data_IF_662717945044
#
_entry.id   IF_662717945044
#
_cell.length_a   1.000
_cell.length_b   1.000
_cell.length_c   1.000
_cell.angle_alpha   90.00
_cell.angle_beta   90.00
_cell.angle_gamma   90.00
#
_symmetry.space_group_name_H-M   'P 1'
#
loop_
_entity.id
_entity.type
_entity.pdbx_description
1 polymer ?
#
# COMPACT_ATOMS: atom_id res chain seq x y z
N UNK A 1 -8.76 2.41 -14.36
CA UNK A 1 -7.77 3.35 -12.96
C UNK A 1 -9.04 4.13 -12.61
N UNK A 2 -9.62 4.58 -13.47
CA UNK A 2 -10.82 5.15 -12.55
C UNK A 2 -10.99 5.45 -10.41
N UNK A 3 -11.17 4.02 -10.65
CA UNK A 3 -11.66 3.86 -9.09
C UNK A 3 -10.03 4.01 -8.02
N UNK A 4 -8.76 4.49 -8.85
CA UNK A 4 -7.82 4.33 -7.85
C UNK A 4 -7.63 6.38 -7.72
N UNK A 5 -7.77 6.59 -8.84
CA UNK A 5 -7.38 8.40 -8.51
C UNK A 5 -8.65 8.95 -7.91
N UNK A 6 -9.78 8.47 -8.03
CA UNK A 6 -10.55 9.26 -6.95
C UNK A 6 -11.00 8.42 -5.57
N UNK A 7 -11.67 9.33 -4.94
CA UNK A 7 -12.28 8.76 -3.27
C UNK A 7 -13.18 7.97 -3.61
N UNK A 8 -13.02 6.51 -3.23
CA UNK A 8 -14.04 6.06 -3.22
C UNK A 8 -15.10 6.43 -2.27
N UNK A 9 -16.80 5.51 -2.56
CA UNK A 9 -17.69 6.37 -1.08
C UNK A 9 -16.97 5.38 -0.14
N UNK A 10 -17.51 6.46 0.90
CA UNK A 10 -17.08 5.92 1.87
C UNK A 10 -18.07 4.71 2.74
N UNK A 11 -17.11 3.37 3.46
CA UNK A 11 -17.84 2.51 3.99
C UNK A 11 -18.12 3.10 5.34
N UNK A 12 -19.71 2.17 5.32
CA UNK A 12 -20.61 2.94 6.57
C UNK A 12 -20.69 4.26 7.19
N UNK A 13 -20.19 5.54 6.18
CA UNK A 13 -20.13 6.81 6.42
C UNK A 13 -19.09 7.20 7.52
N UNK A 14 -18.19 6.30 7.64
CA UNK A 14 -16.69 6.54 7.92
C UNK A 14 -15.90 7.47 6.78
N UNK A 15 -15.79 8.88 7.20
CA UNK A 15 -15.16 9.23 6.03
C UNK A 15 -13.81 8.58 6.13
N UNK A 16 -13.17 7.69 5.19
CA UNK A 16 -11.65 7.16 4.52
C UNK A 16 -11.79 7.57 3.34
N UNK A 17 -10.46 8.01 2.75
CA UNK A 17 -10.10 7.84 1.73
C UNK A 17 -10.07 6.48 0.92
N UNK A 18 -10.47 6.05 -0.20
CA UNK A 18 -9.82 4.67 -0.54
C UNK A 18 -8.72 5.04 -2.17
N UNK A 19 -8.08 4.21 -2.63
CA UNK A 19 -6.92 4.32 -3.49
C UNK A 19 -6.31 4.93 -3.27
N UNK A 20 -5.57 6.57 -3.85
CA UNK A 20 -4.18 6.89 -3.89
C UNK A 20 -4.36 7.80 -2.16
N UNK A 21 -6.05 8.65 -2.17
CA UNK A 21 -6.02 9.27 -1.30
C UNK A 21 -6.31 8.54 0.05
N UNK A 22 -6.48 7.16 0.57
CA UNK A 22 -6.68 6.51 1.40
C UNK A 22 -5.11 6.63 1.81
N UNK A 23 -4.20 5.85 1.00
CA UNK A 23 -2.70 5.87 1.32
C UNK A 23 -2.20 6.78 1.71
N UNK A 24 -2.87 8.09 0.96
CA UNK A 24 -2.02 9.47 1.44
C UNK A 24 -2.53 10.27 2.71
N UNK A 25 -3.79 9.38 3.58
CA UNK A 25 -4.42 9.72 4.63
C UNK A 25 -3.85 8.49 5.38
N UNK A 26 -3.48 7.53 5.51
CA UNK A 26 -2.41 6.63 6.24
C UNK A 26 -1.09 7.14 6.45
N UNK A 27 -0.85 7.80 5.15
CA UNK A 27 0.81 8.64 5.76
C UNK A 27 0.91 9.59 6.06
N UNK A 28 0.03 10.61 6.15
CA UNK A 28 -0.10 11.84 6.98
C UNK A 28 -0.39 11.76 8.01
N UNK A 29 -0.94 10.71 8.74
CA UNK A 29 -1.76 10.00 9.93
C UNK A 29 -0.65 9.22 10.67
N UNK A 30 0.32 8.59 10.34
CA UNK A 30 0.62 7.47 11.35
C UNK A 30 2.03 7.90 11.70
N UNK A 31 2.58 9.07 11.25
CA UNK A 31 3.32 9.97 12.46
C UNK A 31 3.04 10.40 14.14
N UNK A 32 1.49 10.85 13.62
CA UNK A 32 1.14 11.19 14.85
C UNK A 32 -0.01 9.90 15.75
N UNK A 33 0.23 8.45 15.20
CA UNK A 33 -0.55 7.75 15.97
C UNK A 33 0.48 7.31 17.77
N UNK A 34 1.09 7.48 17.93
CA UNK A 34 1.48 7.36 19.47
C UNK A 34 0.91 8.79 20.21
N UNK A 35 0.75 9.85 19.80
CA UNK A 35 0.14 10.96 20.49
C UNK A 35 -1.48 10.57 20.20
N UNK A 36 -2.36 10.22 19.06
CA UNK A 36 -3.67 9.36 18.76
C UNK A 36 -4.22 8.49 19.71
N UNK A 37 -3.02 7.48 19.61
CA UNK A 37 -3.89 6.12 20.08
C UNK A 37 -3.07 5.77 21.65
N UNK A 38 -1.57 6.26 22.33
CA UNK A 38 -1.58 6.57 23.88
C UNK A 38 -1.29 4.91 23.48
N UNK A 39 -1.32 4.47 25.00
CA UNK A 39 -1.75 2.98 25.81
C UNK A 39 -1.91 2.13 24.32
N UNK A 40 -3.16 2.65 23.89
CA UNK A 40 -3.75 1.39 22.73
C UNK A 40 -2.46 1.38 21.26
N UNK A 41 -1.87 2.10 21.21
CA UNK A 41 -1.11 1.98 19.85
C UNK A 41 -0.62 0.57 19.67
N UNK A 42 -0.36 -0.13 20.45
CA UNK A 42 0.16 -1.80 20.12
C UNK A 42 -1.53 -2.17 19.64
N UNK A 43 -2.42 -2.49 20.02
CA UNK A 43 -3.73 -2.97 19.25
C UNK A 43 -3.96 -2.16 18.00
N UNK A 44 -3.65 -0.53 17.64
CA UNK A 44 -3.78 -0.22 16.80
C UNK A 44 -2.47 -0.64 15.47
N UNK A 45 -1.65 -0.38 16.00
CA UNK A 45 -0.22 -1.51 14.92
C UNK A 45 -0.97 -2.88 14.74
N UNK A 46 -1.04 -3.61 15.69
CA UNK A 46 -1.93 -4.85 15.39
C UNK A 46 -3.08 -4.93 14.77
N UNK A 47 -4.00 -4.19 14.75
CA UNK A 47 -4.72 -4.50 13.53
C UNK A 47 -4.15 -3.84 12.37
N UNK A 48 -3.17 -2.81 12.32
CA UNK A 48 -2.66 -2.51 10.77
C UNK A 48 -2.21 -3.22 10.42
N UNK A 49 -1.41 -4.84 11.01
CA UNK A 49 -0.86 -5.83 10.10
C UNK A 49 -1.78 -6.42 9.98
N UNK A 50 -3.05 -6.81 11.17
CA UNK A 50 -3.95 -7.75 9.83
C UNK A 50 -4.42 -7.24 8.94
N UNK A 51 -4.59 -6.05 8.28
CA UNK A 51 -5.14 -5.46 7.44
C UNK A 51 -3.97 -5.28 5.99
N UNK A 52 -3.06 -5.76 6.20
CA UNK A 52 -1.87 -5.33 5.35
C UNK A 52 -1.81 -6.91 5.00
N UNK A 53 -1.92 -8.30 6.02
CA UNK A 53 -1.60 -9.16 5.59
C UNK A 53 -2.33 -10.30 5.39
N UNK A 54 -3.44 -10.39 6.71
CA UNK A 54 -4.96 -10.91 6.40
C UNK A 54 -5.88 -10.99 5.88
N UNK A 55 -6.19 -8.93 5.57
CA UNK A 55 -7.56 -8.83 4.90
C UNK A 55 -7.14 -9.16 3.19
N UNK A 56 -5.87 -8.72 3.04
CA UNK A 56 -5.59 -8.57 1.80
C UNK A 56 -5.65 -6.93 1.03
N UNK A 57 -6.93 -6.36 1.66
CA UNK A 57 -7.16 -5.48 0.99
C UNK A 57 -6.12 -4.02 1.47
N UNK A 58 -5.01 -4.36 2.49
CA UNK A 58 -4.59 -3.32 3.30
C UNK A 58 -2.82 -2.86 1.77
N UNK A 59 -2.42 -3.75 1.36
CA UNK A 59 -1.16 -3.68 0.71
C UNK A 59 -0.69 -4.74 0.21
N UNK A 60 0.27 -5.78 0.65
CA UNK A 60 0.67 -6.62 0.16
C UNK A 60 0.09 -7.44 -0.33
N UNK A 61 -0.45 -8.70 -0.09
CA UNK A 61 -1.20 -9.48 -1.15
C UNK A 61 -1.27 -8.77 -2.32
N UNK A 62 -2.42 -8.19 -2.21
CA UNK A 62 -2.83 -8.10 -3.54
C UNK A 62 -1.96 -7.30 -4.86
N UNK A 63 -0.98 -5.86 -3.95
CA UNK A 63 0.35 -5.86 -5.05
C UNK A 63 1.25 -6.90 -5.61
N UNK A 64 1.43 -8.09 -4.21
CA UNK A 64 2.32 -8.95 -4.73
C UNK A 64 1.77 -9.61 -5.92
N UNK A 65 0.62 -10.12 -6.21
CA UNK A 65 -0.56 -10.64 -7.40
C UNK A 65 -0.10 -9.87 -8.57
N UNK A 66 -0.48 -8.27 -8.21
CA UNK A 66 -0.29 -7.33 -9.62
C UNK A 66 1.31 -7.62 -10.15
N UNK A 67 2.01 -7.78 -9.15
CA UNK A 67 3.53 -7.86 -9.43
C UNK A 67 3.66 -9.39 -10.18
N UNK A 68 3.28 -10.63 -9.85
CA UNK A 68 3.57 -11.69 -10.90
C UNK A 68 2.89 -11.34 -11.69
N UNK A 69 1.78 -11.11 -11.76
CA UNK A 69 0.66 -11.12 -13.16
C UNK A 69 1.75 -10.36 -13.77
N UNK A 70 2.03 -8.92 -13.86
CA UNK A 70 2.97 -8.26 -14.44
C UNK A 70 4.25 -8.53 -15.23
N UNK A 71 4.81 -9.44 -14.40
CA UNK A 71 6.10 -9.93 -14.54
C UNK A 71 5.81 -11.29 -15.26
N UNK A 72 4.85 -11.98 -15.32
CA UNK A 72 4.48 -12.92 -16.23
C UNK A 72 4.02 -12.96 -17.43
N UNK A 73 3.13 -11.27 -17.80
CA UNK A 73 2.82 -11.07 -18.69
C UNK A 73 3.45 -10.35 -19.92
N UNK A 74 4.71 -9.73 -18.36
CA UNK A 74 5.82 -8.91 -19.86
C UNK A 74 6.78 -10.43 -20.41
N UNK A 75 6.78 -11.43 -19.87
CA UNK A 75 7.47 -12.41 -20.23
C UNK A 75 7.29 -13.20 -21.34
N UNK A 76 5.97 -13.11 -20.88
CA UNK A 76 5.24 -13.65 -22.59
C UNK A 76 4.75 -12.83 -23.74
N UNK A 77 4.64 -11.33 -23.56
CA UNK A 77 4.60 -10.58 -24.79
C UNK A 77 5.45 -9.98 -25.14
N UNK A 78 6.73 -9.90 -24.46
CA UNK A 78 8.19 -9.23 -24.77
C UNK A 78 7.98 -7.48 -24.65
N UNK A 79 7.25 -7.26 -22.99
CA UNK A 79 7.14 -5.69 -23.50
C UNK A 79 7.44 -5.12 -22.28
N UNK A 80 8.69 -4.35 -22.48
CA UNK A 80 9.51 -3.44 -21.58
C UNK A 80 8.22 -2.25 -20.75
N UNK A 81 7.40 -1.91 -21.07
CA UNK A 81 6.71 -1.06 -20.12
C UNK A 81 5.56 -1.86 -19.18
N UNK A 82 5.24 -3.01 -19.75
CA UNK A 82 4.62 -4.30 -18.84
C UNK A 82 5.63 -4.73 -17.55
N UNK A 83 7.25 -4.88 -18.37
CA UNK A 83 8.14 -5.27 -16.70
C UNK A 83 8.20 -4.10 -16.25
N UNK A 84 8.20 -2.74 -16.66
CA UNK A 84 8.92 -1.49 -15.57
C UNK A 84 7.23 -2.01 -14.43
N UNK A 85 5.91 -1.72 -15.19
CA UNK A 85 4.69 -1.39 -14.04
C UNK A 85 5.17 -2.91 -13.14
N UNK A 86 5.81 -3.94 -13.49
CA UNK A 86 5.69 -5.33 -12.78
C UNK A 86 6.56 -5.04 -12.01
N UNK A 87 7.70 -4.45 -11.99
CA UNK A 87 8.76 -3.91 -10.86
C UNK A 87 8.39 -3.05 -10.03
N UNK A 88 7.79 -2.18 -10.64
CA UNK A 88 7.14 -1.49 -9.18
C UNK A 88 6.31 -1.98 -8.80
N UNK A 89 5.65 -2.62 -8.69
CA UNK A 89 4.39 -3.11 -8.19
C UNK A 89 4.86 -4.26 -6.56
N UNK A 90 6.25 -4.75 -7.52
CA UNK A 90 6.91 -5.70 -6.59
C UNK A 90 7.62 -4.78 -5.58
N UNK A 91 8.50 -3.89 -5.89
CA UNK A 91 9.00 -2.67 -4.87
C UNK A 91 7.80 -1.98 -3.55
N UNK A 92 6.82 -1.88 -4.34
CA UNK A 92 5.86 -1.49 -3.36
C UNK A 92 5.06 -2.11 -2.46
N UNK A 93 5.21 -4.00 -3.26
CA UNK A 93 4.58 -4.51 -2.55
C UNK A 93 5.54 -5.29 -1.00
N UNK A 94 6.70 -4.54 -1.56
CA UNK A 94 7.88 -4.87 -0.47
C UNK A 94 7.66 -3.76 0.57
N UNK A 95 7.59 -2.53 0.31
CA UNK A 95 7.11 -1.74 1.63
C UNK A 95 6.29 -1.79 2.03
N UNK A 96 5.11 -2.40 1.74
CA UNK A 96 3.90 -2.96 2.50
C UNK A 96 4.31 -4.07 3.31
N UNK A 97 4.98 -4.98 2.95
CA UNK A 97 5.45 -6.34 4.07
C UNK A 97 6.35 -5.32 5.08
N UNK A 98 7.19 -4.61 4.57
CA UNK A 98 8.31 -3.69 5.26
C UNK A 98 7.11 -3.10 6.74
N UNK A 99 6.02 -2.88 6.11
CA UNK A 99 5.31 -1.90 7.52
C UNK A 99 4.40 -2.69 7.95
N UNK A 100 3.95 -3.93 7.54
CA UNK A 100 3.61 -4.98 8.50
C UNK A 100 4.33 -5.69 9.56
N UNK A 101 5.80 -6.06 9.11
CA UNK A 101 6.38 -6.46 10.00
C UNK A 101 6.57 -5.86 11.14
N UNK A 102 7.31 -4.27 10.99
CA UNK A 102 7.67 -3.04 11.55
C UNK A 102 6.05 -3.37 12.50
N UNK A 103 4.71 -3.11 12.54
CA UNK A 103 3.69 -3.22 12.90
C UNK A 103 3.58 -4.30 13.72
N UNK A 104 4.38 -5.32 13.27
CA UNK A 104 3.78 -6.81 14.02
C UNK A 104 4.82 -6.82 14.94
N UNK A 105 5.85 -6.82 15.30
CA UNK A 105 6.71 -6.08 15.83
C UNK A 105 6.69 -5.25 17.11
N UNK A 106 5.40 -4.34 17.01
CA UNK A 106 4.92 -3.21 17.67
C UNK A 106 5.69 -2.09 17.79
N UNK A 107 6.73 -1.78 16.90
CA UNK A 107 8.05 -0.86 16.48
C UNK A 107 6.90 0.47 15.08
N UNK A 108 6.72 1.28 16.13
CA UNK A 108 6.11 2.41 15.21
C UNK A 108 7.05 2.90 14.36
N UNK A 109 8.08 3.39 15.51
CA UNK A 109 9.37 4.12 14.49
C UNK A 109 10.10 3.28 13.23
N UNK A 110 10.09 2.00 12.96
CA UNK A 110 10.70 1.32 11.91
C UNK A 110 9.07 1.45 10.55
N UNK A 111 7.97 1.82 11.46
CA UNK A 111 7.40 1.96 10.29
C UNK A 111 7.39 3.02 9.62
N UNK A 112 7.78 4.31 10.30
CA UNK A 112 7.75 5.78 9.65
C UNK A 112 8.53 5.47 8.01
N UNK A 113 9.70 5.17 7.81
CA UNK A 113 10.13 5.12 6.56
C UNK A 113 9.34 4.17 5.07
N UNK A 114 8.91 2.81 5.67
CA UNK A 114 7.89 1.83 4.73
C UNK A 114 6.63 3.30 4.23
N UNK A 115 6.15 3.69 5.63
CA UNK A 115 5.07 4.43 4.89
C UNK A 115 4.95 5.14 4.17
N UNK A 116 6.13 6.05 4.32
CA UNK A 116 6.62 7.40 3.43
C UNK A 116 6.59 7.16 2.23
N UNK A 117 7.59 5.85 1.98
CA UNK A 117 7.94 5.11 0.82
C UNK A 117 6.29 5.24 0.03
N UNK A 118 5.41 4.31 0.64
CA UNK A 118 4.19 3.88 0.18
C UNK A 118 3.56 4.85 -0.39
N UNK A 119 3.37 5.72 -0.44
CA UNK A 119 2.68 6.89 -1.20
C UNK A 119 2.86 7.16 -2.63
N UNK A 120 4.63 7.56 -2.73
CA UNK A 120 5.25 7.61 -3.90
C UNK A 120 5.05 6.35 -4.31
N UNK A 121 5.56 5.01 -4.16
CA UNK A 121 5.43 4.29 -4.87
C UNK A 121 3.87 3.60 -5.42
N UNK A 122 3.19 3.98 -4.94
CA UNK A 122 1.79 3.65 -5.47
C UNK A 122 1.32 4.57 -6.69
N UNK A 123 1.55 6.22 -6.21
CA UNK A 123 1.16 7.10 -7.35
C UNK A 123 2.32 6.60 -8.70
N UNK A 124 3.30 5.60 -8.55
CA UNK A 124 4.52 5.53 -9.44
C UNK A 124 3.69 4.39 -10.17
N UNK A 125 3.75 3.48 -9.55
CA UNK A 125 2.67 2.03 -10.10
C UNK A 125 1.89 2.00 -10.60
N UNK A 126 0.71 3.03 -10.38
CA UNK A 126 -0.36 3.50 -11.09
C UNK A 126 0.04 3.78 -12.44
N UNK A 127 0.50 4.86 -12.14
CA UNK A 127 1.28 5.78 -13.51
C UNK A 127 1.73 4.76 -14.62
N UNK A 128 2.52 3.99 -13.90
CA UNK A 128 3.57 2.92 -15.17
C UNK A 128 2.33 2.07 -15.15
N UNK A 129 1.61 1.31 -14.53
CA UNK A 129 0.40 0.26 -15.33
C UNK A 129 -0.71 1.92 -16.31
N UNK A 130 -0.69 2.90 -16.13
CA UNK A 130 -1.33 3.63 -16.97
C UNK A 130 -0.75 3.64 -18.10
N UNK A 131 0.29 3.50 -18.27
CA UNK A 131 1.46 3.31 -19.73
C UNK A 131 1.16 2.58 -20.52
N UNK A 132 1.11 1.31 -19.92
CA UNK A 132 0.96 0.10 -20.35
C UNK A 132 -0.57 0.06 -21.50
N UNK A 133 -1.37 1.23 -20.88
CA UNK A 133 -2.91 0.89 -22.27
C UNK A 133 -2.80 1.74 -22.85
#
# INVERSE_FOLDING_TARGET
MRNMRHAGNPLAGLPGGTGLEGVAHLTRSYGDWPARFGDDLPDALGGLRVFIVKAGTGGAMFRSLQAGFLEEAAAQLEDGAVAEAGRRYRVLSDAWIALADAAGAGDHGAGIEPVAAIARLEGEAVAALEACA
#
